data_IF_339916950631
#
_entry.id   IF_339916950631
#
_cell.length_a   1.000
_cell.length_b   1.000
_cell.length_c   1.000
_cell.angle_alpha   90.00
_cell.angle_beta   90.00
_cell.angle_gamma   90.00
#
_symmetry.space_group_name_H-M   'P 1'
#
loop_
_entity.id
_entity.type
_entity.pdbx_description
1 polymer ?
#
# COMPACT_ATOMS: atom_id res chain seq x y z
N UNK A 1 -3.40 -6.73 45.17
CA UNK A 1 -3.27 -5.66 44.35
C UNK A 1 -4.65 -5.27 43.83
N UNK A 2 -4.97 -3.81 43.97
CA UNK A 2 -5.73 -3.53 43.81
C UNK A 2 -6.12 -2.20 42.60
N UNK A 3 -6.99 -2.63 41.73
CA UNK A 3 -6.98 -1.66 40.75
C UNK A 3 -7.85 -0.12 41.01
N UNK A 4 -7.40 0.86 40.43
CA UNK A 4 -7.77 1.93 40.93
C UNK A 4 -8.84 2.34 39.82
N UNK A 5 -10.27 3.08 40.57
CA UNK A 5 -11.22 3.32 39.67
C UNK A 5 -11.23 4.73 39.73
N UNK A 6 -10.69 5.39 38.14
CA UNK A 6 -10.43 6.56 37.84
C UNK A 6 -9.96 6.83 36.42
N UNK A 7 -9.57 6.20 35.42
CA UNK A 7 -9.12 6.44 34.05
C UNK A 7 -10.22 6.04 32.64
N UNK A 8 -11.20 5.80 33.38
CA UNK A 8 -12.85 5.59 32.30
C UNK A 8 -13.29 7.10 31.18
N UNK A 9 -12.58 8.24 32.25
CA UNK A 9 -13.43 9.57 31.58
C UNK A 9 -12.80 10.87 30.76
N UNK A 10 -11.56 9.90 29.82
CA UNK A 10 -10.80 10.67 28.73
C UNK A 10 -10.89 10.24 27.36
N UNK A 11 -12.31 9.34 26.72
CA UNK A 11 -12.20 8.81 25.74
C UNK A 11 -13.49 9.09 25.11
N UNK A 12 -14.12 10.06 25.28
CA UNK A 12 -15.04 10.76 24.69
C UNK A 12 -15.17 12.48 23.58
N UNK A 13 -13.80 12.57 23.83
CA UNK A 13 -13.79 14.08 22.64
C UNK A 13 -12.91 13.87 21.92
N UNK A 14 -11.97 12.41 21.50
CA UNK A 14 -11.18 12.18 20.42
C UNK A 14 -11.38 11.26 19.36
N UNK A 15 -12.55 11.12 19.15
CA UNK A 15 -13.20 10.39 17.59
C UNK A 15 -13.68 11.40 16.71
N UNK A 16 -14.27 12.53 16.77
CA UNK A 16 -14.60 13.22 16.14
C UNK A 16 -13.43 13.97 15.13
N UNK A 17 -12.02 14.14 15.20
CA UNK A 17 -11.24 14.23 14.59
C UNK A 17 -10.72 13.03 13.37
N UNK A 18 -11.27 12.20 13.73
CA UNK A 18 -11.01 11.11 12.84
C UNK A 18 -11.45 11.23 11.13
N UNK A 19 -12.86 12.11 11.19
CA UNK A 19 -13.48 12.51 10.22
C UNK A 19 -12.47 13.22 8.58
N UNK A 20 -11.30 14.18 8.90
CA UNK A 20 -10.76 14.25 7.40
C UNK A 20 -11.19 13.26 6.32
N UNK A 21 -10.62 12.07 6.58
CA UNK A 21 -10.39 11.03 6.00
C UNK A 21 -11.70 10.41 5.01
N UNK A 22 -12.66 10.52 5.78
CA UNK A 22 -13.82 10.23 4.85
C UNK A 22 -14.67 11.42 3.87
N UNK A 23 -14.05 12.40 4.33
CA UNK A 23 -15.06 13.30 3.60
C UNK A 23 -14.43 13.02 1.70
N UNK A 24 -12.58 12.77 2.23
CA UNK A 24 -11.73 12.91 1.24
C UNK A 24 -11.87 11.63 0.10
N UNK A 25 -12.33 10.64 1.47
CA UNK A 25 -12.45 9.09 0.76
C UNK A 25 -13.82 9.47 -0.58
N UNK A 26 -14.53 10.35 0.12
CA UNK A 26 -15.96 10.50 -0.72
C UNK A 26 -15.69 11.44 -1.82
N UNK A 27 -15.12 12.36 -1.61
CA UNK A 27 -15.12 13.37 -3.04
C UNK A 27 -13.70 12.20 -3.83
N UNK A 28 -13.06 11.60 -3.01
CA UNK A 28 -12.06 10.63 -4.39
C UNK A 28 -12.64 9.69 -5.19
N UNK A 29 -13.79 9.06 -4.46
CA UNK A 29 -14.56 8.09 -5.04
C UNK A 29 -15.53 8.63 -6.23
N UNK A 30 -15.92 9.85 -6.00
CA UNK A 30 -17.21 10.90 -6.60
C UNK A 30 -16.11 11.57 -8.25
N UNK A 31 -15.53 11.44 -7.84
CA UNK A 31 -14.11 11.85 -8.42
C UNK A 31 -13.72 10.89 -9.76
N UNK A 32 -13.72 9.77 -9.26
CA UNK A 32 -13.53 8.18 -9.76
C UNK A 32 -14.65 7.72 -10.52
N UNK A 33 -15.58 7.95 -10.05
CA UNK A 33 -17.23 7.30 -10.39
C UNK A 33 -17.51 8.32 -11.58
N UNK A 34 -17.79 9.79 -10.88
CA UNK A 34 -18.17 10.28 -11.89
C UNK A 34 -17.93 10.60 -13.73
N UNK A 35 -16.40 10.28 -13.77
CA UNK A 35 -16.18 9.96 -15.28
C UNK A 35 -16.77 8.80 -16.04
N UNK A 36 -16.72 7.74 -15.16
CA UNK A 36 -17.37 6.35 -15.47
C UNK A 36 -18.97 6.54 -15.83
N UNK A 37 -19.54 7.17 -14.90
CA UNK A 37 -20.61 7.70 -15.16
C UNK A 37 -21.26 8.53 -16.48
N UNK A 38 -20.53 9.71 -16.17
CA UNK A 38 -20.47 9.95 -17.58
C UNK A 38 -20.23 9.50 -18.82
N UNK A 39 -19.41 8.56 -18.88
CA UNK A 39 -18.91 8.04 -19.81
C UNK A 39 -20.36 6.59 -20.66
N UNK A 40 -20.36 6.49 -19.40
CA UNK A 40 -21.56 5.13 -19.27
C UNK A 40 -22.95 6.66 -20.38
N UNK A 41 -23.05 7.24 -19.71
CA UNK A 41 -24.04 7.79 -19.99
C UNK A 41 -23.87 8.62 -21.55
N UNK A 42 -22.63 8.57 -22.09
CA UNK A 42 -22.42 9.24 -23.22
C UNK A 42 -22.90 8.04 -24.00
N UNK A 43 -22.10 6.85 -24.00
CA UNK A 43 -22.06 5.56 -24.69
C UNK A 43 -23.70 4.76 -24.59
N UNK A 44 -24.42 5.34 -23.52
CA UNK A 44 -25.72 4.68 -23.40
C UNK A 44 -26.71 5.15 -24.74
N UNK A 45 -26.05 5.50 -25.86
CA UNK A 45 -27.05 5.93 -26.64
C UNK A 45 -26.90 5.17 -27.95
N UNK A 46 -26.04 4.18 -28.01
CA UNK A 46 -25.86 3.03 -29.39
C UNK A 46 -26.00 1.71 -28.44
N UNK A 47 -27.00 1.00 -28.94
CA UNK A 47 -27.03 -0.19 -28.46
C UNK A 47 -26.70 -1.56 -28.51
N UNK A 48 -25.73 -1.26 -29.49
CA UNK A 48 -24.82 -2.49 -29.63
C UNK A 48 -23.69 -2.80 -29.03
N UNK A 49 -22.75 -1.54 -28.74
CA UNK A 49 -21.95 -1.70 -27.96
C UNK A 49 -21.66 -1.60 -27.14
N UNK A 50 -22.74 -0.78 -25.74
CA UNK A 50 -22.74 -1.08 -24.62
C UNK A 50 -22.52 -2.24 -24.20
N UNK A 51 -23.13 -3.26 -24.33
CA UNK A 51 -23.01 -4.59 -23.94
C UNK A 51 -21.28 -4.77 -23.43
N UNK A 52 -20.86 -4.73 -24.76
CA UNK A 52 -19.20 -5.15 -24.86
C UNK A 52 -18.13 -4.59 -24.08
N UNK A 53 -18.46 -3.22 -23.70
CA UNK A 53 -17.76 -2.27 -23.44
C UNK A 53 -18.36 -2.33 -21.96
N UNK A 54 -19.26 -2.34 -21.49
CA UNK A 54 -19.77 -2.55 -20.06
C UNK A 54 -19.25 -3.87 -19.74
N UNK A 55 -19.25 -4.99 -20.30
CA UNK A 55 -18.73 -6.68 -20.05
C UNK A 55 -17.34 -6.37 -19.14
N UNK A 56 -16.38 -5.78 -20.63
CA UNK A 56 -15.01 -5.16 -20.34
C UNK A 56 -14.46 -4.40 -19.25
N UNK A 57 -15.11 -3.37 -18.75
CA UNK A 57 -14.93 -2.16 -17.64
C UNK A 57 -15.16 -3.70 -16.64
N UNK A 58 -16.34 -4.09 -16.53
CA UNK A 58 -16.77 -4.63 -15.27
C UNK A 58 -15.68 -5.88 -15.47
N UNK A 59 -15.18 -6.43 -16.13
CA UNK A 59 -14.05 -7.43 -16.39
C UNK A 59 -12.86 -6.60 -15.55
N UNK A 60 -12.31 -5.43 -16.27
CA UNK A 60 -11.47 -5.03 -15.49
C UNK A 60 -11.69 -4.63 -14.01
N UNK A 61 -12.46 -4.07 -13.65
CA UNK A 61 -12.69 -3.81 -11.78
C UNK A 61 -12.94 -4.76 -11.29
N UNK A 62 -13.50 -5.86 -11.59
CA UNK A 62 -13.31 -7.44 -11.23
C UNK A 62 -11.84 -7.66 -10.45
N UNK A 63 -10.84 -8.02 -11.90
CA UNK A 63 -9.33 -8.34 -11.99
C UNK A 63 -8.32 -7.16 -10.94
N UNK A 64 -8.87 -5.92 -11.20
CA UNK A 64 -8.19 -4.66 -10.43
C UNK A 64 -8.66 -5.08 -8.69
N UNK A 65 -9.88 -5.52 -8.41
CA UNK A 65 -10.15 -5.77 -6.64
C UNK A 65 -9.95 -6.58 -6.53
N UNK A 66 -9.84 -8.16 -7.06
CA UNK A 66 -8.79 -9.41 -6.67
C UNK A 66 -7.76 -8.94 -6.52
N UNK A 67 -6.86 -8.40 -7.11
CA UNK A 67 -5.20 -7.75 -7.49
C UNK A 67 -4.96 -6.63 -5.95
N UNK A 68 -5.93 -6.00 -6.05
CA UNK A 68 -5.85 -4.88 -4.59
C UNK A 68 -6.03 -5.83 -3.67
N UNK A 69 -6.58 -7.29 -3.77
CA UNK A 69 -7.09 -8.03 -2.12
C UNK A 69 -5.66 -8.74 -2.23
N UNK A 70 -5.15 -9.35 -3.09
CA UNK A 70 -3.89 -10.38 -2.95
C UNK A 70 -2.89 -9.36 -2.55
N UNK A 71 -2.56 -8.41 -3.35
CA UNK A 71 -1.65 -7.50 -3.21
C UNK A 71 -1.26 -6.20 -3.03
N UNK A 72 -1.86 -5.98 -1.00
CA UNK A 72 -2.00 -4.44 -0.91
C UNK A 72 -1.09 -3.08 -1.45
N UNK A 73 0.01 -3.41 -1.24
CA UNK A 73 1.30 -3.04 -1.50
C UNK A 73 1.69 -2.60 -2.70
N UNK A 74 0.76 -2.65 -4.13
CA UNK A 74 0.75 -2.43 -5.35
C UNK A 74 -0.22 -1.87 -6.14
N UNK A 75 -1.15 -1.21 -4.72
CA UNK A 75 -2.57 -0.53 -4.86
C UNK A 75 -2.37 0.60 -6.15
N UNK A 76 -1.17 1.00 -6.45
CA UNK A 76 -0.77 2.18 -7.28
C UNK A 76 -0.25 1.97 -8.76
N UNK A 77 0.50 0.52 -8.75
CA UNK A 77 0.68 -0.13 -10.34
C UNK A 77 -0.59 -0.60 -10.63
N UNK A 78 -1.28 -1.04 -9.92
CA UNK A 78 -2.38 -1.86 -10.36
C UNK A 78 -3.39 -0.95 -10.46
N UNK A 79 -3.71 0.56 -10.03
CA UNK A 79 -4.74 1.69 -10.03
C UNK A 79 -4.53 2.45 -11.60
N UNK A 80 -2.99 2.63 -11.94
CA UNK A 80 -2.10 2.64 -12.78
C UNK A 80 -2.38 2.02 -14.07
N UNK A 81 -2.09 0.98 -14.06
CA UNK A 81 -2.78 0.04 -14.93
C UNK A 81 -4.32 -0.17 -15.69
N UNK A 82 -5.29 -0.28 -14.61
CA UNK A 82 -6.78 0.04 -14.59
C UNK A 82 -6.87 1.28 -15.29
N UNK A 83 -6.04 1.80 -15.44
CA UNK A 83 -6.62 3.62 -15.98
C UNK A 83 -6.20 3.10 -17.47
N UNK A 84 -4.87 2.68 -17.51
CA UNK A 84 -4.33 2.34 -18.75
C UNK A 84 -5.06 1.65 -19.84
N UNK A 85 -5.40 0.75 -19.35
CA UNK A 85 -6.56 -0.54 -19.94
C UNK A 85 -7.74 0.05 -20.23
N UNK A 86 -8.22 0.90 -19.04
CA UNK A 86 -9.51 2.00 -19.68
C UNK A 86 -9.52 2.61 -20.92
N UNK A 87 -8.54 3.71 -20.86
CA UNK A 87 -8.04 4.34 -21.61
C UNK A 87 -8.24 3.88 -23.02
N UNK A 88 -7.36 2.32 -22.61
CA UNK A 88 -6.80 2.07 -24.02
C UNK A 88 -8.14 1.16 -24.68
N UNK A 89 -9.46 0.93 -23.75
CA UNK A 89 -10.52 0.08 -24.25
C UNK A 89 -11.32 1.47 -25.28
N UNK A 90 -11.63 2.10 -24.12
CA UNK A 90 -11.80 3.46 -24.84
C UNK A 90 -11.58 4.05 -26.59
N UNK A 91 -10.12 3.81 -27.02
CA UNK A 91 -9.48 4.92 -27.73
C UNK A 91 -9.65 3.44 -28.80
N UNK A 92 -9.85 1.92 -28.70
CA UNK A 92 -10.29 0.94 -29.46
C UNK A 92 -11.52 0.71 -29.87
N UNK A 93 -12.35 0.67 -28.70
CA UNK A 93 -13.60 1.23 -29.76
C UNK A 93 -13.97 2.28 -29.98
N UNK A 94 -13.60 3.37 -29.46
CA UNK A 94 -13.70 4.33 -30.76
C UNK A 94 -13.17 4.48 -32.28
N UNK A 95 -11.84 4.04 -32.46
CA UNK A 95 -10.92 3.77 -33.91
C UNK A 95 -12.13 2.93 -34.42
N UNK A 96 -12.81 1.55 -33.86
CA UNK A 96 -13.43 0.26 -34.75
C UNK A 96 -14.80 0.86 -34.86
N UNK A 97 -15.17 2.20 -34.20
CA UNK A 97 -16.63 2.54 -34.96
C UNK A 97 -16.39 4.18 -35.43
N UNK A 98 -14.76 4.72 -35.94
CA UNK A 98 -14.83 5.52 -36.13
C UNK A 98 -14.52 5.05 -38.42
N UNK A 99 -14.35 3.72 -37.97
CA UNK A 99 -14.11 3.36 -39.13
C UNK A 99 -15.49 3.03 -40.12
N UNK A 100 -16.04 3.48 -39.42
CA UNK A 100 -17.62 3.16 -39.56
C UNK A 100 -18.60 4.35 -40.13
N UNK A 101 -18.22 5.12 -38.66
CA UNK A 101 -19.20 6.63 -39.13
C UNK A 101 -18.37 7.60 -39.56
N UNK A 102 -19.09 8.16 -40.56
CA UNK A 102 -18.20 9.12 -41.64
C UNK A 102 -18.11 10.34 -40.83
N UNK A 103 -17.34 11.42 -41.43
CA UNK A 103 -16.76 12.28 -40.57
C UNK A 103 -17.02 13.61 -39.73
N UNK A 104 -18.55 13.86 -40.36
CA UNK A 104 -19.43 14.51 -39.67
C UNK A 104 -20.03 14.63 -38.29
N UNK A 105 -20.05 13.11 -37.85
CA UNK A 105 -20.17 12.89 -36.40
C UNK A 105 -19.21 12.81 -35.74
N UNK A 106 -17.80 12.55 -36.35
CA UNK A 106 -16.66 12.22 -35.56
C UNK A 106 -16.03 13.62 -34.46
N UNK A 107 -16.66 14.81 -35.10
CA UNK A 107 -16.13 15.75 -34.34
C UNK A 107 -16.66 15.49 -32.43
N UNK A 108 -17.48 15.37 -32.56
CA UNK A 108 -19.02 15.45 -31.33
C UNK A 108 -18.05 14.35 -30.42
N UNK A 109 -17.96 13.02 -31.10
CA UNK A 109 -17.34 12.08 -30.06
C UNK A 109 -15.86 12.40 -29.86
N UNK A 110 -14.92 13.24 -30.61
CA UNK A 110 -13.80 13.77 -30.68
C UNK A 110 -13.21 14.62 -28.95
N UNK A 111 -14.48 15.50 -28.99
CA UNK A 111 -14.24 16.41 -27.64
C UNK A 111 -14.70 15.62 -26.07
N UNK A 112 -15.30 14.26 -26.40
CA UNK A 112 -16.15 13.81 -25.36
C UNK A 112 -15.13 12.43 -24.62
N UNK A 113 -14.22 12.39 -25.93
CA UNK A 113 -12.86 11.35 -25.60
C UNK A 113 -11.79 12.41 -24.86
N UNK A 114 -11.29 13.46 -25.29
CA UNK A 114 -10.31 14.68 -24.94
C UNK A 114 -10.92 14.45 -23.52
N UNK A 115 -12.47 15.37 -23.60
CA UNK A 115 -12.71 15.80 -21.55
C UNK A 115 -12.66 14.51 -21.07
N UNK A 116 -12.78 12.89 -21.65
CA UNK A 116 -12.59 11.64 -20.60
C UNK A 116 -11.30 11.36 -20.08
N UNK A 117 -10.29 12.19 -21.17
CA UNK A 117 -8.73 11.61 -21.21
C UNK A 117 -7.92 12.50 -19.96
N UNK A 118 -8.64 14.26 -20.44
CA UNK A 118 -8.43 15.10 -19.45
C UNK A 118 -8.36 14.84 -18.24
N UNK A 119 -10.45 14.68 -17.77
CA UNK A 119 -9.92 14.34 -16.80
C UNK A 119 -9.54 13.08 -15.58
N UNK A 120 -9.43 12.13 -16.91
CA UNK A 120 -9.00 10.85 -15.85
C UNK A 120 -7.66 11.77 -15.44
N UNK A 121 -6.64 12.11 -16.50
CA UNK A 121 -5.30 12.53 -16.19
C UNK A 121 -5.19 13.71 -14.95
N UNK A 122 -6.06 14.22 -14.62
CA UNK A 122 -6.81 15.14 -13.29
C UNK A 122 -6.65 14.31 -12.16
N UNK A 123 -7.92 13.55 -12.47
CA UNK A 123 -8.07 12.46 -11.39
C UNK A 123 -7.11 11.51 -10.97
N UNK A 124 -6.01 10.97 -11.86
CA UNK A 124 -4.54 10.48 -11.45
C UNK A 124 -3.45 11.89 -10.91
N UNK A 125 -3.67 12.65 -11.24
CA UNK A 125 -2.73 13.37 -10.62
C UNK A 125 -3.23 14.39 -9.47
N UNK A 126 -4.52 14.67 -9.29
CA UNK A 126 -5.12 14.83 -7.52
C UNK A 126 -4.85 13.55 -6.78
N UNK A 127 -5.14 12.62 -7.19
CA UNK A 127 -4.96 11.11 -6.59
C UNK A 127 -3.62 11.11 -5.91
N UNK A 128 -2.79 11.04 -7.09
CA UNK A 128 -1.57 11.22 -6.27
C UNK A 128 -0.66 12.17 -5.75
N UNK A 129 -1.23 13.31 -5.79
CA UNK A 129 -0.71 14.53 -5.19
C UNK A 129 -1.38 14.38 -3.62
N UNK A 130 -3.08 13.84 -3.36
CA UNK A 130 -3.49 13.67 -2.33
C UNK A 130 -3.38 12.85 -1.59
N UNK A 131 -2.25 11.42 -2.45
CA UNK A 131 -1.93 10.25 -1.57
C UNK A 131 -1.17 10.17 -0.43
N UNK A 132 -1.09 10.24 0.86
CA UNK A 132 -0.16 10.28 1.71
C UNK A 132 -0.14 8.83 1.51
N UNK A 133 1.59 7.93 1.39
CA UNK A 133 1.70 6.47 1.82
C UNK A 133 1.50 6.22 3.44
N UNK A 134 0.43 5.51 3.22
CA UNK A 134 0.49 4.91 4.95
C UNK A 134 1.62 4.75 5.50
N UNK A 135 2.23 4.76 6.55
CA UNK A 135 3.38 4.30 7.77
C UNK A 135 3.34 3.04 7.21
N UNK A 136 4.68 2.58 6.55
CA UNK A 136 4.79 1.03 6.36
C UNK A 136 5.39 0.59 7.39
N UNK A 137 4.71 -0.46 8.33
CA UNK A 137 5.31 -1.61 9.23
C UNK A 137 5.57 -2.53 8.92
N UNK A 138 7.46 -2.93 8.87
CA UNK A 138 7.80 -3.66 8.88
C UNK A 138 6.39 -4.98 9.37
N UNK A 139 7.04 -6.07 8.65
CA UNK A 139 6.54 -7.20 9.05
C UNK A 139 7.39 -8.29 9.63
N UNK A 140 7.09 -8.74 10.51
CA UNK A 140 7.63 -9.87 11.99
C UNK A 140 7.51 -11.08 10.60
N UNK A 141 7.14 -11.40 10.31
CA UNK A 141 7.16 -13.04 9.66
C UNK A 141 8.08 -13.33 9.11
N UNK A 142 9.31 -11.64 8.29
CA UNK A 142 10.40 -11.84 7.92
C UNK A 142 11.61 -12.78 8.58
N UNK A 143 11.58 -12.68 10.39
CA UNK A 143 12.49 -12.85 11.22
C UNK A 143 11.54 -14.08 11.90
N UNK A 144 10.25 -14.29 12.34
CA UNK A 144 9.48 -15.15 13.10
C UNK A 144 9.21 -16.25 12.35
N UNK A 145 9.46 -17.71 12.84
CA UNK A 145 9.53 -17.76 14.06
C UNK A 145 10.90 -18.18 14.02
N UNK A 146 11.24 -18.17 15.65
CA UNK A 146 12.52 -17.93 16.31
C UNK A 146 12.91 -19.58 16.17
N UNK A 147 13.85 -19.86 16.24
CA UNK A 147 14.74 -21.54 16.78
C UNK A 147 14.18 -21.64 17.64
N UNK A 148 13.98 -23.34 17.94
CA UNK A 148 13.43 -23.83 19.13
C UNK A 148 14.12 -23.13 20.28
N UNK A 149 13.42 -23.00 21.74
CA UNK A 149 13.96 -22.57 22.52
C UNK A 149 14.87 -21.13 23.21
N UNK A 150 14.27 -20.21 22.07
CA UNK A 150 14.18 -19.09 21.59
C UNK A 150 12.99 -18.32 22.01
N UNK A 151 12.67 -17.55 23.04
CA UNK A 151 10.97 -16.66 23.03
C UNK A 151 11.44 -15.59 22.71
N UNK A 152 10.67 -15.27 21.81
CA UNK A 152 10.19 -13.54 21.22
C UNK A 152 8.94 -12.97 21.68
N UNK A 153 9.09 -11.49 22.00
CA UNK A 153 8.00 -10.83 22.42
C UNK A 153 7.93 -10.15 21.54
N UNK A 154 7.11 -9.51 20.74
CA UNK A 154 6.88 -8.18 19.79
C UNK A 154 5.80 -6.88 20.88
N UNK A 155 6.87 -6.38 20.85
CA UNK A 155 6.21 -5.14 21.21
C UNK A 155 4.73 -4.66 20.33
N UNK A 156 3.84 -4.26 20.91
CA UNK A 156 2.78 -4.17 19.40
C UNK A 156 3.57 -2.52 19.25
N UNK A 157 3.08 -2.35 17.66
CA UNK A 157 3.24 -1.09 17.30
C UNK A 157 2.45 0.00 17.52
N UNK A 158 2.67 0.75 18.44
CA UNK A 158 2.42 2.10 18.73
C UNK A 158 2.22 3.13 17.78
N UNK A 159 1.40 4.11 17.57
CA UNK A 159 2.07 4.76 16.60
C UNK A 159 2.59 6.04 16.76
N UNK A 160 3.24 6.46 17.85
CA UNK A 160 4.31 6.71 18.72
C UNK A 160 5.44 6.05 18.19
N UNK A 161 5.93 5.07 17.54
CA UNK A 161 7.21 4.30 16.80
C UNK A 161 7.24 4.64 15.34
N UNK A 162 6.15 5.24 15.11
CA UNK A 162 6.59 6.23 13.52
C UNK A 162 6.90 7.57 13.20
N UNK A 163 8.21 7.63 13.19
CA UNK A 163 8.81 8.80 13.07
C UNK A 163 8.37 9.87 11.59
N UNK A 164 9.04 11.08 11.16
CA UNK A 164 8.61 11.82 9.88
C UNK A 164 8.34 10.84 8.61
N UNK A 165 9.42 9.43 8.40
CA UNK A 165 8.81 8.75 7.19
C UNK A 165 9.65 6.98 7.64
N UNK A 166 10.01 6.43 8.94
CA UNK A 166 10.54 5.50 8.98
C UNK A 166 9.15 5.04 10.41
N UNK A 167 9.45 3.39 10.25
CA UNK A 167 8.16 2.82 11.37
C UNK A 167 9.23 1.97 11.45
N UNK A 168 9.47 1.72 13.12
CA UNK A 168 10.22 1.00 13.70
C UNK A 168 9.40 -0.43 14.64
N UNK A 169 9.70 -1.91 14.39
CA UNK A 169 9.03 -2.52 15.22
C UNK A 169 10.20 -3.03 16.44
N UNK A 170 9.98 -3.47 17.23
CA UNK A 170 10.89 -4.01 18.13
C UNK A 170 10.81 -5.16 18.23
N UNK A 171 11.53 -6.43 18.47
CA UNK A 171 11.39 -7.60 18.99
C UNK A 171 12.24 -8.22 19.55
N UNK A 172 12.07 -8.06 20.94
CA UNK A 172 12.98 -8.91 22.34
C UNK A 172 13.25 -10.68 22.22
N UNK A 173 14.15 -10.64 22.41
CA UNK A 173 14.56 -12.17 21.87
C UNK A 173 14.92 -12.69 23.55
N UNK A 174 14.94 -13.33 24.13
CA UNK A 174 15.42 -14.21 24.77
C UNK A 174 16.13 -15.39 25.27
N UNK A 175 17.17 -15.63 25.57
CA UNK A 175 17.73 -16.99 25.32
C UNK A 175 17.22 -18.26 26.26
N UNK A 176 17.85 -19.27 26.21
CA UNK A 176 17.88 -20.28 26.85
C UNK A 176 18.31 -20.25 28.59
N UNK A 177 17.90 -20.61 29.21
CA UNK A 177 18.59 -20.51 30.68
C UNK A 177 20.00 -20.95 31.09
N UNK A 178 20.77 -19.90 31.34
CA UNK A 178 22.50 -20.23 31.11
C UNK A 178 23.09 -19.53 29.81
N UNK A 179 22.12 -19.48 28.80
CA UNK A 179 23.56 -19.08 27.58
C UNK A 179 23.82 -17.92 27.74
N UNK A 180 24.71 -17.25 27.07
CA UNK A 180 25.74 -16.62 27.30
C UNK A 180 25.23 -14.98 26.05
N UNK A 181 25.12 -14.26 26.42
CA UNK A 181 24.58 -13.37 25.64
C UNK A 181 25.68 -13.39 24.05
N UNK A 182 26.54 -13.61 24.06
CA UNK A 182 27.00 -13.74 22.77
C UNK A 182 26.65 -14.59 22.03
N UNK A 183 26.75 -16.32 22.65
CA UNK A 183 25.95 -17.22 22.00
C UNK A 183 24.48 -16.90 21.50
N UNK A 184 23.04 -16.43 22.04
CA UNK A 184 21.81 -15.83 22.19
C UNK A 184 22.21 -14.62 20.85
N UNK A 185 23.35 -13.62 20.47
CA UNK A 185 23.67 -12.92 19.43
C UNK A 185 24.06 -13.58 17.93
N UNK A 186 25.40 -14.77 18.47
CA UNK A 186 25.27 -14.89 17.30
C UNK A 186 24.07 -16.33 16.65
N UNK A 187 23.56 -16.79 17.49
CA UNK A 187 22.38 -17.64 16.93
C UNK A 187 21.34 -16.89 16.32
N UNK A 188 20.56 -15.50 16.86
CA UNK A 188 20.04 -14.84 16.32
C UNK A 188 20.21 -14.30 15.17
N UNK A 189 21.31 -13.66 14.83
CA UNK A 189 22.35 -13.36 13.75
C UNK A 189 22.26 -14.16 12.56
N UNK A 190 22.85 -15.32 12.82
CA UNK A 190 22.57 -17.16 12.00
C UNK A 190 21.52 -16.56 11.59
N UNK A 191 20.17 -17.48 12.53
CA UNK A 191 19.17 -17.35 12.12
C UNK A 191 18.68 -16.32 11.00
N UNK A 192 18.48 -14.51 11.40
CA UNK A 192 18.08 -13.51 10.10
C UNK A 192 18.89 -13.94 9.08
N UNK A 193 19.93 -14.27 8.87
CA UNK A 193 21.03 -14.48 7.81
C UNK A 193 19.89 -15.93 7.15
N UNK A 194 19.97 -16.61 7.89
CA UNK A 194 19.08 -17.99 7.09
C UNK A 194 18.01 -17.46 6.15
N UNK A 195 17.56 -16.53 7.25
CA UNK A 195 16.13 -16.35 6.67
C UNK A 195 16.25 -14.96 5.64
N UNK A 196 17.56 -14.76 5.03
CA UNK A 196 17.41 -13.85 3.69
C UNK A 196 17.99 -12.28 3.69
N UNK A 197 18.15 -12.52 5.24
CA UNK A 197 18.82 -11.04 5.69
C UNK A 197 20.13 -10.64 6.03
N UNK A 198 20.73 -11.15 4.60
CA UNK A 198 22.39 -11.43 4.73
C UNK A 198 22.75 -9.66 4.73
N UNK A 199 22.82 -8.68 4.15
CA UNK A 199 23.00 -7.28 4.13
C UNK A 199 22.03 -6.86 5.09
N UNK A 200 21.16 -6.79 5.90
CA UNK A 200 20.70 -6.40 6.91
C UNK A 200 19.39 -5.74 6.08
N UNK A 201 20.01 -4.70 5.10
CA UNK A 201 18.42 -4.25 4.40
C UNK A 201 18.47 -5.49 3.23
N UNK A 202 16.76 -5.08 2.82
CA UNK A 202 16.05 -5.88 1.35
C UNK A 202 15.32 -5.11 1.05
N UNK A 203 14.72 -4.79 0.00
CA UNK A 203 13.56 -4.27 -0.69
C UNK A 203 12.36 -4.91 -0.84
N UNK A 204 11.16 -4.20 0.10
CA UNK A 204 9.98 -5.24 -0.11
C UNK A 204 8.69 -4.50 -1.19
N UNK A 205 9.18 -3.32 -1.83
CA UNK A 205 8.66 -2.77 -2.61
C UNK A 205 8.64 -3.30 -4.02
N UNK A 206 7.26 -2.85 -4.27
CA UNK A 206 7.17 -2.50 -5.97
C UNK A 206 7.61 -1.92 -6.95
N UNK A 207 7.80 -1.84 -8.51
CA UNK A 207 8.27 -0.98 -8.64
C UNK A 207 7.92 0.62 -8.63
N UNK A 208 7.22 0.52 -8.66
CA UNK A 208 6.73 2.56 -8.32
C UNK A 208 6.92 2.77 -6.70
N UNK A 209 7.00 1.62 -5.97
CA UNK A 209 6.77 1.89 -4.69
C UNK A 209 8.64 1.07 -3.77
N UNK A 210 9.32 2.05 -3.53
CA UNK A 210 10.47 1.73 -3.21
C UNK A 210 11.18 1.44 -1.80
N UNK A 211 10.04 0.82 -0.94
CA UNK A 211 10.30 0.59 0.47
C UNK A 211 11.48 -0.20 1.00
N UNK A 212 12.17 0.00 1.44
CA UNK A 212 13.60 -0.80 2.05
C UNK A 212 12.93 -0.89 3.42
N UNK A 213 12.85 -2.53 3.97
CA UNK A 213 12.87 -2.65 5.31
C UNK A 213 14.33 -3.35 5.61
N UNK A 214 14.55 -3.05 6.83
CA UNK A 214 16.27 -3.30 7.45
C UNK A 214 15.77 -3.75 8.91
N UNK A 215 16.63 -4.86 8.98
CA UNK A 215 16.70 -5.56 10.34
C UNK A 215 18.39 -5.09 10.94
N UNK A 216 18.25 -4.32 12.28
CA UNK A 216 19.23 -4.31 13.12
C UNK A 216 19.56 -5.37 14.19
N UNK A 217 20.60 -5.67 14.80
CA UNK A 217 20.58 -6.62 16.33
C UNK A 217 21.22 -5.61 17.33
N UNK A 218 20.71 -5.42 18.75
CA UNK A 218 21.42 -5.27 19.43
C UNK A 218 20.79 -5.93 20.86
N UNK A 219 22.78 -6.11 21.57
CA UNK A 219 21.73 -6.77 22.79
C UNK A 219 21.83 -5.83 23.90
N UNK A 220 21.28 -6.08 24.60
CA UNK A 220 20.65 -5.21 25.68
C UNK A 220 20.12 -6.29 27.12
N UNK A 221 21.02 -6.02 28.40
CA UNK A 221 20.55 -6.84 29.99
C UNK A 221 20.08 -8.26 29.36
N UNK A 222 21.04 -9.14 29.07
CA UNK A 222 20.74 -10.33 28.12
C UNK A 222 19.74 -10.55 27.73
N UNK A 223 19.29 -10.04 26.72
CA UNK A 223 18.65 -10.13 25.84
C UNK A 223 18.84 -9.36 24.23
N UNK A 224 18.36 -10.48 22.96
CA UNK A 224 18.77 -9.57 21.85
C UNK A 224 17.55 -9.01 21.42
N UNK A 225 17.69 -7.29 20.87
CA UNK A 225 16.64 -6.42 20.31
C UNK A 225 16.91 -7.05 18.90
N UNK A 226 15.76 -7.28 18.11
CA UNK A 226 15.79 -6.99 16.83
C UNK A 226 15.09 -5.74 16.75
N UNK A 227 15.54 -4.88 16.25
CA UNK A 227 15.06 -3.57 15.41
C UNK A 227 14.63 -3.81 13.87
N UNK A 228 13.54 -3.80 13.50
CA UNK A 228 13.04 -3.94 12.38
C UNK A 228 12.79 -2.59 11.76
N UNK A 229 13.31 -1.62 10.90
CA UNK A 229 12.91 -0.53 10.11
C UNK A 229 12.11 -0.65 8.98
N UNK A 230 11.43 0.61 9.15
CA UNK A 230 11.55 0.31 7.50
C UNK A 230 10.97 1.76 6.89
N UNK A 231 11.43 2.09 5.69
CA UNK A 231 11.30 3.11 5.18
C UNK A 231 11.17 3.24 3.88
N UNK A 232 10.45 4.62 3.03
CA UNK A 232 9.46 4.65 2.20
C UNK A 232 10.40 5.40 1.39
N UNK A 233 11.51 5.71 1.47
CA UNK A 233 12.62 6.74 0.40
C UNK A 233 13.96 6.29 0.80
N UNK A 234 14.70 5.91 2.13
CA UNK A 234 16.43 6.55 2.40
C UNK A 234 16.74 4.97 2.60
N UNK A 235 17.61 5.20 1.40
CA UNK A 235 18.83 4.62 0.93
C UNK A 235 20.07 5.17 1.67
N UNK A 236 20.30 6.14 1.89
CA UNK A 236 21.06 6.90 2.53
C UNK A 236 22.42 6.96 3.80
N UNK A 237 21.84 6.58 4.81
CA UNK A 237 21.76 6.60 6.34
C UNK A 237 21.37 5.40 7.23
N UNK A 238 22.30 4.18 7.44
CA UNK A 238 22.56 3.39 8.45
C UNK A 238 22.00 2.31 8.83
N UNK A 239 22.74 1.18 8.43
CA UNK A 239 23.00 -0.24 9.33
C UNK A 239 24.00 -1.55 8.65
N UNK A 240 24.96 -0.98 9.17
CA UNK A 240 25.87 -1.93 8.78
C UNK A 240 25.91 -3.49 10.15
N UNK A 241 25.55 -4.13 9.63
CA UNK A 241 25.42 -5.31 10.68
C UNK A 241 27.11 -5.79 10.78
N UNK A 242 27.63 -5.26 12.24
CA UNK A 242 28.52 -5.74 12.64
C UNK A 242 28.74 -7.16 13.49
#
# INVERSE_FOLDING_TARGET
MALRPGQCLALAGGCLLRAPGMIVWMLLVLILIGPILLLWLVMSREPRMRWIIAASLAGQAAIATMLVHFFPGGFFEISLSVLVLALATALTGRLVEGRRLGPARQARVSAATHLLAGWSLVALLCGAILWRPAPFFPATGGVLPLPDGLHATVRPADDADCGSQSCTRTITVTGRTGQADNDLYNEVKRHVKERGWGSGCRPIGWLLNQTIECVGLAVTEHKVIIHLSGSANDSSHSATIG
#
